data_IF_852683552854
#
_entry.id   IF_852683552854
#
_cell.length_a   1.000
_cell.length_b   1.000
_cell.length_c   1.000
_cell.angle_alpha   90.00
_cell.angle_beta   90.00
_cell.angle_gamma   90.00
#
_symmetry.space_group_name_H-M   'P 1'
#
loop_
_entity.id
_entity.type
_entity.pdbx_description
1 polymer ?
#
# COMPACT_ATOMS: atom_id res chain seq x y z
N UNK A 1 -1.38 10.13 -22.67
CA UNK A 1 -0.84 10.68 -21.04
C UNK A 1 0.76 10.77 -20.79
N UNK A 2 1.11 11.63 -20.05
CA UNK A 2 2.22 11.81 -19.54
C UNK A 2 2.81 11.82 -18.30
N UNK A 3 3.88 10.73 -18.12
CA UNK A 3 4.46 10.59 -16.72
C UNK A 3 5.62 11.65 -16.57
N UNK A 4 5.55 12.23 -15.53
CA UNK A 4 6.29 12.98 -15.24
C UNK A 4 6.54 12.27 -13.54
N UNK A 5 8.06 12.93 -13.39
CA UNK A 5 8.84 12.63 -11.90
C UNK A 5 7.76 13.40 -11.05
N UNK A 6 7.54 13.03 -10.34
CA UNK A 6 6.52 13.72 -8.54
C UNK A 6 7.62 14.36 -7.71
N UNK A 7 8.85 13.29 -7.17
CA UNK A 7 9.60 13.61 -6.77
C UNK A 7 10.83 13.35 -6.89
N UNK A 8 12.41 13.53 -6.55
CA UNK A 8 13.53 13.61 -7.29
C UNK A 8 13.97 12.70 -6.34
N UNK A 9 13.58 12.43 -5.15
CA UNK A 9 14.03 11.89 -3.90
C UNK A 9 14.07 10.16 -3.93
N UNK A 10 15.13 9.59 -4.14
CA UNK A 10 15.66 8.16 -4.38
C UNK A 10 15.39 7.46 -3.46
N UNK A 11 14.35 6.69 -3.31
CA UNK A 11 13.82 5.48 -1.96
C UNK A 11 14.86 4.73 -2.33
N UNK A 12 15.66 3.92 -1.14
CA UNK A 12 15.52 2.48 -1.27
C UNK A 12 14.51 1.52 -1.90
N UNK A 13 13.88 1.90 -1.49
CA UNK A 13 12.07 0.65 -0.98
C UNK A 13 11.15 2.39 -1.00
N UNK A 14 10.63 2.61 -1.78
CA UNK A 14 9.37 3.77 -2.02
C UNK A 14 8.01 2.97 -2.07
N UNK A 15 7.51 3.03 -0.98
CA UNK A 15 6.29 2.21 -0.57
C UNK A 15 4.91 2.92 -0.36
N UNK A 16 4.06 2.44 -0.18
CA UNK A 16 2.95 2.94 0.10
C UNK A 16 2.07 4.70 0.17
N UNK A 17 2.21 4.90 -1.20
CA UNK A 17 1.79 6.38 -1.58
C UNK A 17 0.26 6.53 -1.07
N UNK A 18 -0.08 7.53 -0.41
CA UNK A 18 -1.44 7.55 0.13
C UNK A 18 -1.87 9.53 -0.30
N UNK A 19 -2.83 9.81 -0.63
CA UNK A 19 -3.18 11.09 -0.13
C UNK A 19 -3.77 11.04 1.73
N UNK A 20 -3.57 12.55 2.08
CA UNK A 20 -3.49 12.75 3.29
C UNK A 20 -5.22 12.27 3.82
N UNK A 21 -5.97 12.42 2.84
CA UNK A 21 -7.77 12.13 3.37
C UNK A 21 -8.24 13.30 3.47
N UNK A 22 -7.48 14.36 4.15
CA UNK A 22 -7.82 15.92 4.48
C UNK A 22 -7.75 16.84 3.89
N UNK A 23 -6.25 16.86 2.82
CA UNK A 23 -6.21 17.28 1.75
C UNK A 23 -5.49 16.54 0.69
N UNK A 24 -6.21 16.15 -0.53
CA UNK A 24 -6.22 15.54 -1.56
C UNK A 24 -4.37 15.85 -2.54
N UNK A 25 -4.64 17.25 -2.33
CA UNK A 25 -3.56 17.64 -2.64
C UNK A 25 -1.70 17.26 -2.03
N UNK A 26 -1.98 16.55 -0.45
CA UNK A 26 -1.07 16.25 0.28
C UNK A 26 -0.84 14.84 0.27
N UNK A 27 0.32 14.16 -0.31
CA UNK A 27 0.89 12.99 -0.91
C UNK A 27 1.60 12.53 0.06
N UNK A 28 1.62 11.18 0.66
CA UNK A 28 2.87 10.61 1.81
C UNK A 28 3.11 9.45 1.07
N UNK A 29 3.85 9.15 1.30
CA UNK A 29 4.67 7.99 0.97
C UNK A 29 5.96 7.82 1.72
N UNK A 30 6.52 5.77 1.92
CA UNK A 30 7.61 5.84 2.81
C UNK A 30 9.06 5.63 1.85
N UNK A 31 9.95 5.11 2.22
CA UNK A 31 10.78 4.68 2.22
C UNK A 31 11.07 3.30 3.30
N UNK A 32 10.70 2.32 3.04
CA UNK A 32 10.79 1.42 4.00
C UNK A 32 12.66 0.94 4.45
N UNK A 33 13.12 0.72 3.29
CA UNK A 33 14.49 0.62 4.28
C UNK A 33 15.76 1.52 4.33
N UNK A 34 15.10 2.76 4.38
CA UNK A 34 15.52 4.16 5.07
C UNK A 34 15.25 4.87 6.03
N UNK A 35 14.04 3.70 6.52
CA UNK A 35 13.00 4.44 7.85
C UNK A 35 12.53 5.10 7.97
N UNK A 36 11.98 6.04 6.50
CA UNK A 36 11.93 7.66 6.51
C UNK A 36 9.81 7.06 5.78
N UNK A 37 9.13 8.31 6.59
CA UNK A 37 8.03 8.47 5.88
C UNK A 37 8.37 9.70 5.22
N UNK A 38 7.62 10.20 4.26
CA UNK A 38 7.97 11.19 3.06
C UNK A 38 6.81 11.84 2.77
N UNK A 39 6.94 13.32 2.32
CA UNK A 39 5.59 14.03 1.93
C UNK A 39 6.16 14.97 0.93
N UNK A 40 4.85 15.66 -0.20
CA UNK A 40 4.93 16.56 -0.94
C UNK A 40 3.53 17.01 -1.06
N UNK A 41 3.28 18.25 -1.18
CA UNK A 41 2.14 18.91 -1.09
C UNK A 41 2.35 19.58 -3.00
N UNK A 42 1.14 19.37 -3.72
CA UNK A 42 1.21 19.04 -5.08
C UNK A 42 1.31 20.72 -5.36
N UNK A 43 0.50 21.50 -4.82
CA UNK A 43 0.39 22.51 -5.24
C UNK A 43 0.81 23.67 -5.00
N UNK A 44 1.92 23.58 -3.81
CA UNK A 44 2.89 24.51 -3.41
C UNK A 44 4.29 24.19 -3.51
N UNK A 45 4.40 22.63 -3.70
CA UNK A 45 5.71 21.66 -4.15
C UNK A 45 6.33 21.78 -2.86
N UNK A 46 5.85 21.81 -1.68
CA UNK A 46 6.42 21.75 -0.28
C UNK A 46 6.63 20.44 0.15
N UNK A 47 7.72 19.87 0.32
CA UNK A 47 8.19 18.66 0.78
C UNK A 47 8.66 18.61 2.09
N UNK A 48 8.35 17.65 2.56
CA UNK A 48 9.31 17.09 3.95
C UNK A 48 9.45 15.67 4.37
N UNK A 49 9.76 14.90 5.15
CA UNK A 49 10.40 13.72 6.04
C UNK A 49 9.87 13.81 6.98
N UNK A 50 10.03 13.18 8.15
CA UNK A 50 10.40 12.53 9.45
C UNK A 50 11.29 10.73 9.06
N UNK A 51 12.11 10.67 10.35
CA UNK A 51 12.82 9.18 10.37
C UNK A 51 11.65 7.76 10.98
N UNK A 52 11.96 7.03 11.45
CA UNK A 52 11.24 6.22 11.57
C UNK A 52 12.02 5.33 12.65
N UNK A 53 11.76 4.49 13.64
CA UNK A 53 12.59 4.36 14.47
C UNK A 53 13.45 2.43 13.98
N UNK A 54 12.61 1.97 12.98
CA UNK A 54 12.92 0.69 12.52
C UNK A 54 12.01 1.18 10.99
N UNK A 55 12.04 -0.29 10.53
CA UNK A 55 11.50 -0.52 8.59
C UNK A 55 10.10 -0.17 9.33
N UNK A 56 9.82 1.04 8.43
CA UNK A 56 8.47 0.71 7.98
C UNK A 56 7.21 0.85 6.93
N UNK A 57 6.92 -0.21 7.04
CA UNK A 57 5.96 -0.73 5.85
C UNK A 57 4.86 -0.07 5.64
N UNK A 58 4.03 0.62 6.09
CA UNK A 58 2.96 1.92 6.07
C UNK A 58 2.89 2.75 7.02
N UNK A 59 2.17 3.74 6.35
CA UNK A 59 1.97 5.47 7.27
C UNK A 59 0.90 5.19 6.13
N UNK A 60 -0.15 5.33 7.32
CA UNK A 60 -1.41 6.03 7.09
C UNK A 60 -1.76 6.96 7.49
N UNK A 61 -3.23 7.96 6.94
CA UNK A 61 -3.69 9.37 7.44
C UNK A 61 -4.91 8.80 8.40
N UNK A 62 -5.01 9.71 9.51
CA UNK A 62 -5.69 9.55 10.50
C UNK A 62 -6.71 11.06 10.91
N UNK A 63 -7.63 10.97 11.32
CA UNK A 63 -9.24 12.03 11.08
C UNK A 63 -8.54 12.99 12.23
N UNK A 64 -7.76 13.12 13.08
CA UNK A 64 -7.01 13.88 13.63
C UNK A 64 -6.03 14.65 12.91
N UNK A 65 -5.72 14.41 12.39
CA UNK A 65 -4.38 14.66 11.32
C UNK A 65 -3.17 14.02 11.61
N UNK A 66 -3.08 13.06 12.05
CA UNK A 66 -2.08 12.11 12.43
C UNK A 66 -2.54 11.39 11.63
N UNK A 67 -1.08 10.39 12.11
CA UNK A 67 -0.80 9.12 11.08
C UNK A 67 -0.75 7.73 11.53
N UNK A 68 -1.69 7.09 11.33
CA UNK A 68 -0.93 5.42 12.00
C UNK A 68 0.09 4.64 11.04
N UNK A 69 1.49 4.34 11.81
CA UNK A 69 2.45 3.76 11.40
C UNK A 69 2.35 2.32 11.70
N UNK A 70 3.29 1.58 10.56
CA UNK A 70 3.51 0.10 10.92
C UNK A 70 4.95 -0.16 10.70
N UNK A 71 5.61 -0.36 11.29
CA UNK A 71 7.07 -0.87 12.07
C UNK A 71 7.32 -1.79 12.05
N UNK A 72 8.97 -2.68 11.70
CA UNK A 72 8.90 -4.04 12.38
C UNK A 72 9.61 -3.81 14.07
N UNK A 73 9.09 -3.22 14.49
CA UNK A 73 8.80 -3.38 16.31
C UNK A 73 7.43 -3.24 16.55
N UNK A 74 6.24 -3.24 15.53
CA UNK A 74 5.12 -3.04 16.29
C UNK A 74 4.27 -1.95 15.38
N UNK A 75 3.44 -1.60 15.35
CA UNK A 75 2.28 -0.29 15.25
C UNK A 75 1.69 0.72 16.30
N UNK A 76 1.84 2.03 15.67
CA UNK A 76 1.70 3.43 16.63
C UNK A 76 0.78 4.12 16.08
N UNK A 77 0.19 4.75 16.84
CA UNK A 77 -0.50 5.79 16.42
C UNK A 77 -0.30 7.11 16.70
N UNK A 78 0.53 7.74 15.82
CA UNK A 78 1.42 9.26 15.77
C UNK A 78 0.29 10.46 15.64
N UNK A 79 0.05 10.97 16.42
CA UNK A 79 -0.64 12.45 16.77
C UNK A 79 0.25 13.54 16.13
N UNK A 80 0.01 14.65 15.99
CA UNK A 80 0.70 15.64 14.99
C UNK A 80 1.23 16.92 15.76
N UNK A 81 1.39 16.20 17.32
CA UNK A 81 2.30 16.79 17.99
C UNK A 81 3.58 15.81 17.78
N UNK A 82 3.55 14.58 17.62
CA UNK A 82 4.40 13.81 17.14
C UNK A 82 4.18 12.81 18.48
N UNK A 83 3.12 12.62 19.47
CA UNK A 83 3.35 12.07 20.50
C UNK A 83 2.88 10.79 19.78
N UNK A 84 3.58 9.26 20.39
CA UNK A 84 3.31 7.90 19.34
C UNK A 84 2.55 7.37 20.77
N UNK A 85 1.73 6.40 20.78
CA UNK A 85 0.73 5.63 20.93
C UNK A 85 0.88 4.21 20.45
N UNK A 86 1.00 3.22 21.51
CA UNK A 86 0.86 1.58 20.82
C UNK A 86 0.00 1.06 20.40
N UNK A 87 -0.33 0.59 18.99
CA UNK A 87 -1.60 -0.47 19.35
C UNK A 87 -1.20 -1.87 19.13
N UNK A 88 -2.12 -2.78 19.58
CA UNK A 88 -2.14 -4.44 19.69
C UNK A 88 -0.51 -4.49 18.82
N UNK A 89 0.20 -5.46 19.65
CA UNK A 89 0.94 -6.31 18.72
C UNK A 89 0.26 -7.44 17.84
N UNK A 90 0.88 -8.06 16.86
CA UNK A 90 0.06 -9.25 15.88
C UNK A 90 0.17 -10.45 16.64
N UNK A 91 1.62 -10.11 17.66
CA UNK A 91 1.25 -11.43 18.55
C UNK A 91 0.28 -11.65 19.83
N UNK A 92 -0.91 -10.64 19.89
CA UNK A 92 -1.74 -11.05 20.81
C UNK A 92 -2.99 -11.73 19.55
N UNK A 93 -2.59 -11.63 18.26
CA UNK A 93 -3.94 -12.25 17.18
C UNK A 93 -3.37 -13.88 16.94
N UNK A 94 -2.20 -14.15 17.25
CA UNK A 94 -1.58 -15.21 17.00
C UNK A 94 -1.36 -16.26 18.10
N UNK A 95 -1.76 -17.54 17.87
CA UNK A 95 -1.61 -19.08 18.42
C UNK A 95 -0.24 -19.68 19.40
N UNK A 96 0.76 -18.07 19.24
CA UNK A 96 2.45 -18.82 19.63
C UNK A 96 2.92 -17.83 18.83
N UNK A 97 4.27 -18.16 19.11
CA UNK A 97 5.17 -17.16 18.91
C UNK A 97 5.81 -17.51 16.95
N UNK A 98 5.58 -16.63 16.29
CA UNK A 98 6.41 -16.83 15.03
C UNK A 98 7.31 -17.47 14.73
N UNK A 99 7.75 -18.79 14.22
CA UNK A 99 8.94 -19.34 13.70
C UNK A 99 9.82 -18.16 12.85
N UNK A 100 9.02 -17.46 12.17
CA UNK A 100 10.33 -16.83 11.43
C UNK A 100 9.82 -15.57 11.74
N UNK A 101 10.99 -13.79 12.11
CA UNK A 101 10.80 -12.78 12.27
C UNK A 101 10.09 -12.01 10.95
N UNK A 102 8.86 -11.15 11.55
CA UNK A 102 7.94 -10.38 9.97
C UNK A 102 8.00 -9.13 10.37
N UNK A 103 7.68 -8.30 9.59
CA UNK A 103 7.59 -6.63 9.68
C UNK A 103 6.22 -6.39 8.72
N UNK A 104 5.21 -5.64 9.05
CA UNK A 104 4.90 -4.76 8.29
C UNK A 104 5.00 -4.34 6.77
N UNK A 105 4.17 -4.82 6.08
CA UNK A 105 4.18 -4.54 4.29
C UNK A 105 3.36 -3.43 4.21
N UNK A 106 2.17 -3.92 3.56
CA UNK A 106 1.13 -3.25 2.97
C UNK A 106 -0.05 -3.13 3.87
N UNK A 107 -0.86 -1.75 3.98
CA UNK A 107 -1.90 -1.87 4.93
C UNK A 107 -3.07 -0.56 4.11
N UNK A 108 -4.20 -0.84 4.21
CA UNK A 108 -5.01 -0.10 4.10
C UNK A 108 -6.11 0.32 5.05
N UNK A 109 -6.85 1.41 5.14
CA UNK A 109 -8.48 1.41 5.90
C UNK A 109 -9.67 1.13 5.30
N UNK A 110 -10.08 0.26 5.80
CA UNK A 110 -11.42 -0.51 5.37
C UNK A 110 -12.37 0.71 5.31
N UNK A 111 -13.52 0.54 4.51
CA UNK A 111 -14.50 1.67 4.48
C UNK A 111 -15.66 1.29 5.51
N UNK A 112 -15.36 0.87 6.07
CA UNK A 112 -15.86 0.63 7.56
C UNK A 112 -14.83 1.39 8.64
N UNK A 113 -13.76 1.85 8.03
CA UNK A 113 -12.91 2.57 9.22
C UNK A 113 -12.14 1.61 10.02
N UNK A 114 -11.96 -0.33 9.97
CA UNK A 114 -11.07 -1.17 10.30
C UNK A 114 -9.49 -0.99 9.50
N UNK A 115 -8.60 -1.03 9.98
CA UNK A 115 -6.95 -0.55 9.80
C UNK A 115 -7.01 -2.28 9.11
N UNK A 116 -6.94 -2.87 7.86
CA UNK A 116 -6.11 -3.77 7.35
C UNK A 116 -4.36 -4.12 7.16
N UNK A 117 -3.96 -4.51 7.66
CA UNK A 117 -2.06 -4.59 7.63
C UNK A 117 -1.94 -5.90 7.30
N UNK A 118 -0.72 -6.28 6.80
CA UNK A 118 -0.58 -7.88 6.40
C UNK A 118 1.11 -7.86 6.77
N UNK A 119 1.76 -8.71 6.69
CA UNK A 119 3.44 -9.03 7.28
C UNK A 119 3.65 -9.66 6.15
N UNK A 120 5.20 -9.92 6.28
CA UNK A 120 6.03 -10.56 5.39
C UNK A 120 7.36 -11.29 6.61
N UNK A 121 7.78 -11.81 6.12
CA UNK A 121 9.59 -12.54 6.27
C UNK A 121 10.47 -11.27 6.21
N UNK A 122 11.36 -11.04 6.78
CA UNK A 122 12.31 -10.12 6.27
C UNK A 122 13.05 -10.84 4.88
N UNK A 123 13.36 -11.70 5.10
CA UNK A 123 14.32 -12.93 4.15
C UNK A 123 13.12 -13.14 2.77
N UNK A 124 11.86 -13.08 2.92
CA UNK A 124 10.78 -12.91 1.93
C UNK A 124 10.36 -14.29 1.95
N UNK A 125 10.28 -15.05 2.40
CA UNK A 125 10.14 -16.56 2.97
C UNK A 125 8.83 -16.55 2.76
N UNK A 126 8.34 -17.65 2.24
CA UNK A 126 6.83 -17.88 1.76
C UNK A 126 6.17 -18.49 3.08
N UNK A 127 4.91 -18.22 3.03
CA UNK A 127 4.00 -19.01 3.95
C UNK A 127 4.16 -18.28 5.59
N UNK A 128 5.16 -17.31 5.76
CA UNK A 128 5.55 -16.93 7.03
C UNK A 128 4.85 -15.73 7.38
N UNK A 129 4.00 -14.95 6.91
CA UNK A 129 3.07 -13.66 7.17
C UNK A 129 1.80 -14.05 7.12
N UNK A 130 0.83 -13.21 7.51
CA UNK A 130 -0.22 -13.40 7.77
C UNK A 130 -1.36 -11.62 7.30
N UNK A 131 -2.42 -11.59 7.19
CA UNK A 131 -3.09 -10.64 7.03
C UNK A 131 -3.91 -10.60 8.19
N UNK A 132 -4.06 -9.21 9.18
CA UNK A 132 -4.84 -8.98 9.82
C UNK A 132 -5.64 -7.62 10.16
N UNK A 133 -6.58 -7.21 10.53
CA UNK A 133 -7.74 -6.03 10.94
C UNK A 133 -7.35 -5.28 12.28
N UNK A 134 -7.21 -4.51 12.45
CA UNK A 134 -7.35 -3.13 13.80
C UNK A 134 -8.90 -3.06 13.66
N UNK A 135 -9.50 -3.64 14.82
CA UNK A 135 -10.95 -2.49 15.41
C UNK A 135 -10.59 -0.92 15.05
N UNK A 136 -11.46 -0.14 14.73
CA UNK A 136 -11.91 0.99 14.25
C UNK A 136 -11.33 2.08 15.22
N UNK A 137 -11.35 1.24 16.68
CA UNK A 137 -10.68 2.26 17.61
C UNK A 137 -9.25 1.84 18.13
N UNK A 138 -8.61 0.99 17.27
CA UNK A 138 -7.47 0.55 17.54
C UNK A 138 -7.38 -0.29 18.67
N UNK A 139 -8.21 -0.89 19.22
CA UNK A 139 -7.93 -1.17 20.84
C UNK A 139 -7.76 -3.07 20.72
N UNK A 140 -8.11 -3.48 19.59
CA UNK A 140 -7.92 -4.87 19.46
C UNK A 140 -7.70 -4.93 17.99
N UNK A 141 -6.79 -6.06 17.34
CA UNK A 141 -6.12 -7.02 16.30
C UNK A 141 -6.43 -8.26 16.19
N UNK A 142 -7.43 -8.58 14.72
CA UNK A 142 -7.90 -10.32 14.64
C UNK A 142 -7.27 -10.33 13.39
N UNK A 143 -6.60 -11.68 12.88
CA UNK A 143 -6.24 -12.24 11.97
C UNK A 143 -7.11 -13.56 11.11
N UNK A 144 -6.99 -12.24 9.71
CA UNK A 144 -8.08 -12.20 8.75
C UNK A 144 -7.77 -13.78 7.53
N UNK A 145 -6.38 -13.50 6.79
CA UNK A 145 -5.52 -14.48 6.45
C UNK A 145 -3.98 -14.91 6.89
N UNK A 146 -3.92 -16.27 6.71
CA UNK A 146 -2.57 -16.95 6.97
C UNK A 146 -3.34 -18.39 6.11
N UNK A 147 -1.75 -18.53 5.12
CA UNK A 147 -0.69 -18.17 5.31
C UNK A 147 -0.52 -17.14 3.98
N UNK A 148 0.19 -16.36 4.10
CA UNK A 148 0.19 -15.36 3.42
C UNK A 148 2.03 -14.97 3.17
N UNK A 149 2.71 -14.79 2.31
CA UNK A 149 3.81 -14.62 1.82
C UNK A 149 4.35 -13.28 1.74
N UNK A 150 3.64 -12.65 1.33
CA UNK A 150 4.11 -11.21 0.60
C UNK A 150 2.37 -9.87 0.49
N UNK A 151 2.12 -10.06 1.80
CA UNK A 151 1.08 -8.96 1.77
C UNK A 151 0.79 -8.02 1.01
N UNK A 152 0.29 -7.40 -0.41
CA UNK A 152 0.49 -6.53 -1.30
C UNK A 152 -1.44 -5.91 -1.77
N UNK A 153 -1.45 -4.96 -2.28
CA UNK A 153 -2.75 -4.26 -3.07
C UNK A 153 -3.91 -4.70 -2.54
N UNK A 154 -3.93 -4.24 -1.10
CA UNK A 154 -4.80 -4.37 -0.45
C UNK A 154 -6.17 -3.25 -0.87
N UNK A 155 -7.39 -2.87 -1.19
CA UNK A 155 -8.36 -2.14 -1.66
C UNK A 155 -9.46 -2.37 -1.59
N UNK A 156 -10.65 -1.77 -1.61
CA UNK A 156 -12.05 -2.41 -1.90
C UNK A 156 -12.43 -1.43 -3.17
N UNK A 157 -13.51 -2.13 -3.65
CA UNK A 157 -14.26 -1.57 -4.71
C UNK A 157 -15.12 -0.28 -4.19
N UNK A 158 -15.62 0.58 -4.90
CA UNK A 158 -15.97 2.16 -4.73
C UNK A 158 -17.54 1.63 -3.65
N UNK A 159 -18.15 0.79 -3.95
CA UNK A 159 -19.57 0.60 -3.11
C UNK A 159 -19.15 -0.49 -1.90
N UNK A 160 -17.52 -0.33 -1.64
CA UNK A 160 -17.17 -0.86 -0.24
C UNK A 160 -17.75 -3.00 -0.46
N UNK A 161 -18.27 -3.42 -1.22
CA UNK A 161 -18.72 -4.27 -1.81
C UNK A 161 -17.55 -6.01 -1.93
N UNK A 162 -16.47 -5.75 -2.32
CA UNK A 162 -15.19 -6.45 -2.68
C UNK A 162 -13.95 -5.83 -2.30
N UNK A 163 -13.32 -6.99 -1.93
CA UNK A 163 -12.07 -6.53 -0.97
C UNK A 163 -11.17 -7.20 -2.50
N UNK A 164 -10.19 -6.34 -2.68
CA UNK A 164 -8.73 -6.76 -3.73
C UNK A 164 -8.05 -6.82 -2.83
N UNK A 165 -7.05 -8.13 -2.62
CA UNK A 165 -5.74 -8.41 -2.31
C UNK A 165 -4.54 -9.24 -3.26
N UNK A 166 -3.41 -9.09 -3.02
CA UNK A 166 -2.36 -9.67 -3.63
C UNK A 166 -1.44 -10.19 -2.41
N UNK A 167 -1.17 -11.37 -2.45
CA UNK A 167 -0.04 -11.99 -2.01
C UNK A 167 0.65 -12.64 -3.33
N UNK A 168 2.01 -11.48 -2.98
CA UNK A 168 3.06 -11.41 -4.09
C UNK A 168 3.23 -13.11 -4.63
N UNK A 169 3.58 -14.06 -4.10
CA UNK A 169 4.36 -15.27 -4.12
C UNK A 169 2.98 -16.17 -5.09
N UNK A 170 1.85 -15.90 -5.06
CA UNK A 170 0.82 -16.74 -5.42
C UNK A 170 0.96 -16.17 -7.26
N UNK A 171 1.33 -14.72 -7.30
CA UNK A 171 1.14 -14.49 -8.89
C UNK A 171 0.10 -14.23 -9.10
N UNK A 172 -1.35 -13.71 -8.60
CA UNK A 172 -2.44 -13.90 -8.27
C UNK A 172 -3.15 -12.15 -7.76
N UNK A 173 -4.11 -11.65 -8.82
CA UNK A 173 -5.28 -10.90 -7.65
C UNK A 173 -6.18 -11.27 -7.10
N UNK A 174 -6.63 -11.50 -6.49
CA UNK A 174 -7.52 -12.36 -5.66
C UNK A 174 -8.85 -11.00 -5.61
N UNK A 175 -9.98 -11.57 -5.18
CA UNK A 175 -11.06 -10.85 -4.81
C UNK A 175 -11.97 -11.77 -3.35
N UNK A 176 -12.73 -11.12 -2.60
CA UNK A 176 -13.15 -11.06 -1.89
C UNK A 176 -14.75 -10.31 -1.51
N UNK A 177 -16.00 -11.43 -1.20
CA UNK A 177 -16.84 -10.39 -0.78
C UNK A 177 -16.65 -10.09 0.57
N UNK A 178 -16.83 -8.55 1.02
CA UNK A 178 -16.69 -7.56 2.40
C UNK A 178 -17.59 -7.28 2.78
N UNK A 179 -17.78 -7.18 4.16
CA UNK A 179 -19.07 -7.07 4.79
C UNK A 179 -18.38 -6.75 6.47
N UNK A 180 -19.03 -6.23 6.95
CA UNK A 180 -18.84 -5.48 8.16
C UNK A 180 -18.10 -6.97 9.71
N UNK A 181 -18.75 -7.90 9.06
CA UNK A 181 -18.47 -9.08 9.66
C UNK A 181 -16.67 -10.22 8.96
N UNK A 182 -16.62 -9.00 7.97
CA UNK A 182 -15.06 -9.84 7.35
C UNK A 182 -14.96 -10.20 5.79
N UNK A 183 -14.12 -10.43 5.66
CA UNK A 183 -13.74 -11.36 4.36
C UNK A 183 -14.19 -12.55 4.33
N UNK A 184 -14.82 -12.88 2.86
CA UNK A 184 -15.37 -14.47 2.53
C UNK A 184 -15.29 -14.41 1.02
N UNK A 185 -15.35 -15.41 0.87
CA UNK A 185 -15.67 -16.04 -0.91
C UNK A 185 -14.49 -15.55 -1.84
N UNK A 186 -13.64 -16.05 -1.22
CA UNK A 186 -12.06 -15.99 -2.03
C UNK A 186 -12.20 -16.10 -3.43
N UNK A 187 -12.27 -15.38 -4.54
CA UNK A 187 -12.09 -16.21 -6.13
C UNK A 187 -10.69 -15.07 -6.06
N UNK A 188 -9.73 -15.79 -7.21
CA UNK A 188 -9.12 -15.81 -8.08
C UNK A 188 -9.06 -14.88 -9.40
N UNK A 189 -9.28 -13.54 -9.19
CA UNK A 189 -10.11 -12.72 -10.27
C UNK A 189 -8.84 -12.89 -11.76
N UNK A 190 -7.40 -12.66 -11.54
CA UNK A 190 -6.38 -12.38 -12.48
C UNK A 190 -5.43 -13.75 -12.24
N UNK A 191 -4.70 -14.24 -12.86
CA UNK A 191 -3.47 -15.03 -12.53
C UNK A 191 -2.60 -13.99 -13.45
N UNK A 192 -1.28 -13.88 -13.10
CA UNK A 192 -0.40 -12.96 -13.60
C UNK A 192 0.79 -14.06 -14.48
N UNK A 193 1.56 -14.15 -15.31
CA UNK A 193 2.91 -14.80 -15.88
C UNK A 193 4.45 -14.03 -15.11
N UNK A 194 4.86 -14.85 -15.01
CA UNK A 194 6.46 -14.81 -13.93
C UNK A 194 7.07 -13.80 -15.05
N UNK A 195 6.60 -13.75 -16.58
CA UNK A 195 7.98 -12.93 -17.36
C UNK A 195 6.87 -11.46 -17.20
N UNK A 196 5.46 -11.20 -16.25
CA UNK A 196 5.18 -9.71 -16.46
C UNK A 196 5.74 -9.06 -14.92
N UNK A 197 6.82 -10.16 -14.10
CA UNK A 197 7.18 -8.84 -12.89
C UNK A 197 6.41 -9.67 -11.29
N UNK A 198 7.04 -9.49 -10.63
CA UNK A 198 5.86 -9.47 -9.06
C UNK A 198 4.51 -8.71 -8.89
N UNK A 199 3.76 -9.03 -9.02
CA UNK A 199 2.65 -8.07 -8.47
C UNK A 199 2.85 -7.24 -7.16
N UNK A 200 3.06 -6.57 -6.94
CA UNK A 200 2.99 -5.59 -5.74
C UNK A 200 2.29 -4.57 -5.38
N UNK A 201 2.18 -3.58 -4.62
CA UNK A 201 1.03 -2.45 -4.06
C UNK A 201 0.09 -1.98 -5.05
N UNK A 202 -0.98 -1.36 -4.90
CA UNK A 202 -1.25 -1.07 -5.65
C UNK A 202 -2.66 -0.29 -4.91
N UNK A 203 -3.88 0.25 -5.79
CA UNK A 203 -5.30 1.14 -5.22
C UNK A 203 -6.01 0.54 -6.58
N UNK A 204 -7.46 0.43 -5.97
CA UNK A 204 -8.84 0.73 -6.77
C UNK A 204 -8.90 2.31 -7.25
N UNK A 205 -9.53 2.34 -8.40
CA UNK A 205 -10.61 3.60 -8.65
C UNK A 205 -12.21 3.36 -8.95
N UNK A 206 -12.58 4.72 -9.31
CA UNK A 206 -13.74 5.02 -9.13
C UNK A 206 -14.84 4.15 -10.28
N UNK A 207 -13.96 3.05 -11.03
CA UNK A 207 -14.92 2.29 -11.83
C UNK A 207 -14.90 1.16 -11.28
N UNK A 208 -13.92 0.92 -9.62
CA UNK A 208 -13.93 -0.55 -9.50
C UNK A 208 -13.17 -1.29 -10.02
N UNK A 209 -11.93 -0.39 -10.86
CA UNK A 209 -10.69 -1.34 -10.75
C UNK A 209 -10.10 -1.27 -10.51
N UNK A 210 -8.79 -1.96 -10.57
CA UNK A 210 -7.77 -2.31 -9.59
C UNK A 210 -6.38 -2.27 -10.36
N UNK A 211 -5.42 -1.24 -9.72
CA UNK A 211 -3.91 -0.46 -10.53
C UNK A 211 -3.13 -1.54 -9.59
N UNK A 212 -1.97 -2.30 -9.98
CA UNK A 212 -1.18 -2.81 -9.59
C UNK A 212 0.27 -2.39 -10.19
N UNK A 213 1.42 -1.83 -9.46
CA UNK A 213 2.58 -2.12 -9.72
C UNK A 213 3.39 -3.57 -9.68
N UNK A 214 3.89 -3.74 -10.45
CA UNK A 214 5.03 -4.77 -10.64
C UNK A 214 6.61 -4.72 -10.78
N UNK A 215 6.92 -5.78 -9.09
CA UNK A 215 8.57 -5.56 -9.19
C UNK A 215 8.98 -6.42 -10.09
N UNK A 216 10.40 -5.73 -10.78
CA UNK A 216 10.69 -6.18 -11.79
C UNK A 216 10.17 -6.24 -13.25
N UNK A 217 8.89 -5.56 -13.13
CA UNK A 217 7.86 -5.61 -14.40
C UNK A 217 8.29 -4.44 -15.54
N UNK A 218 9.08 -3.05 -14.72
CA UNK A 218 8.69 -1.82 -15.43
C UNK A 218 7.72 -1.46 -16.05
N UNK A 219 6.00 -2.00 -15.40
CA UNK A 219 5.03 -1.63 -15.62
C UNK A 219 4.07 -1.24 -14.80
N UNK A 220 2.82 -0.32 -14.77
CA UNK A 220 1.90 -0.49 -13.94
C UNK A 220 1.05 -0.93 -14.74
N UNK A 221 -0.42 -2.01 -13.61
CA UNK A 221 -1.33 -2.36 -14.71
C UNK A 221 -2.49 -1.95 -14.24
N UNK A 222 -4.06 -1.81 -14.98
CA UNK A 222 -5.00 -1.66 -14.33
C UNK A 222 -5.99 -2.93 -14.75
N UNK A 223 -6.76 -3.55 -14.08
CA UNK A 223 -7.52 -4.68 -14.00
C UNK A 223 -8.82 -4.40 -14.22
N UNK A 224 -10.13 -4.34 -14.68
CA UNK A 224 -11.45 -4.36 -14.04
C UNK A 224 -11.83 -5.48 -13.44
N UNK A 225 -13.49 -5.03 -12.89
CA UNK A 225 -13.91 -6.32 -12.12
C UNK A 225 -14.20 -7.34 -12.50
N UNK A 226 -13.94 -7.19 -14.20
CA UNK A 226 -14.02 -8.90 -14.24
C UNK A 226 -12.63 -8.97 -14.64
N UNK A 227 -11.57 -8.89 -14.12
CA UNK A 227 -10.23 -9.37 -14.31
C UNK A 227 -9.52 -9.00 -16.32
N UNK A 228 -9.77 -7.61 -16.58
CA UNK A 228 -9.48 -7.71 -17.85
C UNK A 228 -8.95 -6.79 -17.79
N UNK A 229 -7.46 -6.52 -18.31
CA UNK A 229 -6.56 -6.04 -18.16
C UNK A 229 -7.13 -4.80 -19.50
N UNK A 230 -7.23 -3.62 -19.16
CA UNK A 230 -7.36 -2.15 -19.48
C UNK A 230 -6.56 -1.57 -19.72
N UNK A 231 -5.78 -1.04 -19.14
CA UNK A 231 -4.67 -0.14 -18.88
C UNK A 231 -3.04 -0.89 -19.17
N UNK A 232 -1.95 -0.42 -19.36
CA UNK A 232 -0.87 -0.63 -19.05
C UNK A 232 0.06 0.26 -19.60
N UNK A 233 0.57 0.81 -18.50
CA UNK A 233 1.75 1.98 -18.63
C UNK A 233 3.43 1.76 -18.13
N UNK A 234 3.79 1.56 -19.10
CA UNK A 234 5.19 1.63 -19.05
C UNK A 234 5.89 2.50 -18.58
N UNK A 235 7.17 1.63 -17.45
CA UNK A 235 7.81 3.13 -16.47
C UNK A 235 9.12 3.15 -17.13
N UNK A 236 9.44 3.93 -16.51
CA UNK A 236 11.39 4.23 -16.87
C UNK A 236 12.44 3.43 -15.99
N UNK A 237 11.54 2.62 -15.15
CA UNK A 237 12.32 2.17 -13.58
C UNK A 237 12.06 0.62 -13.75
N UNK A 238 12.79 -0.11 -13.37
CA UNK A 238 12.59 -1.62 -12.98
C UNK A 238 11.07 -2.25 -12.15
N UNK A 239 11.59 -1.52 -10.70
CA UNK A 239 11.00 -2.07 -9.87
C UNK A 239 9.58 -1.01 -9.52
N UNK A 240 8.31 -0.99 -9.62
CA UNK A 240 7.18 -0.59 -9.81
C UNK A 240 6.37 -1.05 -8.45
N UNK A 241 6.65 -0.34 -7.07
CA UNK A 241 6.20 -0.98 -5.84
C UNK A 241 4.82 -0.77 -5.60
N UNK A 242 4.09 0.80 -5.35
CA UNK A 242 3.12 0.87 -5.44
C UNK A 242 2.04 2.07 -6.13
N UNK A 243 1.09 2.41 -5.85
CA UNK A 243 0.27 3.51 -6.76
C UNK A 243 -1.11 3.93 -5.44
N UNK A 244 -1.28 5.11 -5.74
CA UNK A 244 -2.58 5.57 -5.05
C UNK A 244 -2.99 7.00 -5.96
N UNK A 245 -4.44 7.08 -5.77
CA UNK A 245 -4.36 8.45 -6.57
C UNK A 245 -4.83 9.72 -5.31
N UNK A 246 -4.23 10.96 -6.29
CA UNK A 246 -4.23 12.56 -5.76
C UNK A 246 -4.75 13.18 -6.62
N UNK A 247 -4.76 14.30 -5.70
CA UNK A 247 -4.97 16.13 -6.44
C UNK A 247 -6.48 16.15 -6.09
N UNK A 248 -6.32 17.09 -6.01
CA UNK A 248 -8.07 18.11 -5.91
C UNK A 248 -9.36 17.02 -5.98
N UNK A 249 -9.43 16.31 -7.63
CA UNK A 249 -10.50 15.53 -8.45
C UNK A 249 -10.17 14.34 -8.01
N UNK A 250 -8.64 14.11 -7.71
CA UNK A 250 -8.15 12.33 -7.80
C UNK A 250 -8.12 11.85 -9.22
N UNK A 251 -7.78 12.43 -9.33
CA UNK A 251 -7.10 11.92 -11.14
C UNK A 251 -5.88 12.07 -11.37
N UNK A 252 -4.78 12.26 -10.47
CA UNK A 252 -3.45 12.05 -10.44
C UNK A 252 -3.33 10.55 -9.86
N UNK A 253 -2.72 9.47 -10.58
CA UNK A 253 -2.32 8.57 -10.51
C UNK A 253 -0.36 8.86 -9.37
N UNK A 254 -0.06 8.87 -8.35
CA UNK A 254 0.79 9.12 -7.54
C UNK A 254 1.66 7.59 -8.25
N UNK A 255 2.89 7.03 -8.36
CA UNK A 255 3.54 5.63 -8.14
C UNK A 255 4.99 5.98 -7.80
N UNK A 256 4.88 4.61 -6.72
CA UNK A 256 6.21 4.65 -6.02
C UNK A 256 7.07 3.49 -6.67
N UNK A 257 8.32 3.68 -6.63
CA UNK A 257 9.78 3.00 -7.23
C UNK A 257 10.26 2.67 -6.04
N UNK A 258 11.36 0.96 -6.33
CA UNK A 258 12.76 1.13 -5.87
C UNK A 258 13.61 1.41 -6.02
N UNK A 259 14.78 2.11 -5.96
CA UNK A 259 16.13 1.81 -6.39
C UNK A 259 17.11 0.26 -5.90
N UNK A 260 16.65 -0.36 -4.76
CA UNK A 260 16.93 -1.48 -4.45
C UNK A 260 16.83 -2.34 -6.09
N UNK A 261 17.87 -3.23 -6.30
CA UNK A 261 18.43 -3.96 -7.54
C UNK A 261 18.37 -3.06 -8.98
N UNK A 262 17.93 -2.02 -9.11
CA UNK A 262 18.14 -0.72 -9.87
C UNK A 262 19.20 0.23 -9.52
N UNK A 263 20.26 0.50 -9.45
CA UNK A 263 20.69 1.64 -8.63
C UNK A 263 21.24 2.11 -9.95
N UNK A 264 21.95 1.49 -10.65
CA UNK A 264 22.45 2.58 -11.98
C UNK A 264 21.88 3.34 -12.44
N UNK A 265 20.06 2.72 -12.40
CA UNK A 265 19.15 3.75 -12.80
C UNK A 265 18.78 4.91 -12.10
N UNK A 266 19.44 6.17 -12.52
CA UNK A 266 19.31 7.76 -12.10
C UNK A 266 17.97 7.83 -11.48
N UNK A 267 16.64 6.99 -12.47
CA UNK A 267 15.56 7.53 -12.24
C UNK A 267 14.68 6.61 -10.66
N UNK A 268 15.23 5.21 -10.51
CA UNK A 268 14.97 4.43 -9.78
C UNK A 268 14.88 4.56 -7.93
N UNK A 269 13.52 4.53 -7.47
CA UNK A 269 13.66 5.00 -6.31
C UNK A 269 12.83 6.48 -6.52
N UNK A 270 12.59 7.23 -7.23
CA UNK A 270 11.75 8.64 -7.48
C UNK A 270 10.50 8.08 -7.79
N UNK A 271 9.74 9.29 -7.09
CA UNK A 271 8.20 9.28 -7.37
C UNK A 271 7.55 9.56 -8.10
N UNK A 272 6.42 8.98 -9.05
CA UNK A 272 5.93 9.28 -10.03
C UNK A 272 5.00 9.64 -10.32
N UNK A 273 4.07 10.71 -11.55
CA UNK A 273 2.76 11.27 -11.18
C UNK A 273 2.24 10.89 -12.59
N UNK A 274 1.31 10.52 -13.24
CA UNK A 274 0.36 10.34 -14.53
C UNK A 274 -1.41 10.65 -13.75
N UNK A 275 -1.60 11.26 -15.07
CA UNK A 275 -3.42 11.29 -15.31
C UNK A 275 -3.77 9.66 -16.08
N UNK A 276 -4.23 9.05 -15.45
CA UNK A 276 -4.63 7.56 -16.14
C UNK A 276 -6.05 8.18 -17.16
N UNK A 277 -6.96 9.24 -17.17
CA UNK A 277 -7.68 9.38 -17.45
C UNK A 277 -9.19 8.25 -16.89
N UNK A 278 -8.84 7.85 -15.62
CA UNK A 278 -9.75 7.37 -14.60
C UNK A 278 -9.78 8.41 -13.33
N UNK A 279 -10.31 8.55 -12.21
CA UNK A 279 -10.57 9.03 -10.82
C UNK A 279 -10.56 8.00 -10.02
N UNK A 280 -9.78 8.41 -8.92
CA UNK A 280 -9.32 7.29 -7.84
C UNK A 280 -10.50 7.58 -6.94
N UNK A 281 -10.74 7.06 -5.78
CA UNK A 281 -11.40 6.73 -4.43
C UNK A 281 -11.08 7.66 -3.34
N UNK A 282 -12.01 8.22 -2.79
CA UNK A 282 -11.32 9.17 -1.44
C UNK A 282 -10.82 8.15 -0.48
N UNK A 283 -9.71 8.55 -0.12
CA UNK A 283 -9.02 7.82 1.20
C UNK A 283 -9.85 7.43 2.38
N UNK A 284 -9.66 6.68 2.78
CA UNK A 284 -10.42 6.49 4.11
C UNK A 284 -9.82 6.53 5.05
N UNK A 285 -9.94 7.50 6.19
CA UNK A 285 -9.23 7.52 7.60
C UNK A 285 -9.33 6.78 8.72
N UNK A 286 -8.35 6.55 9.35
CA UNK A 286 -8.34 5.59 10.47
C UNK A 286 -8.38 7.08 12.16
N UNK A 287 -9.80 6.18 12.74
CA UNK A 287 -9.38 7.01 13.51
C UNK A 287 -8.21 8.09 14.43
#
# INVERSE_FOLDING_TARGET
MKLEIFDERRCTLGEGPTSSGLRNNHVMWIDILSYKVLWRDINSGEIGSFDTPAEVGFALPRKNSGIVLGHSTGATLRDPDSTENPLPSWLEAESGPLPIPVRWNDAKVAPNGELFAGTMAFDGAKDAGSLYKFSKDGKSITKLLAPVSISNALDWTPDGTTFYYVDTLTMQLDKFDYADSGITNRITLVKFDESDGMPDGGCSDSEGGMWIGFWGGSHIRRYDSTGKKTHEIKMPVKNITSCAFAGENLDMLIVTTASADDAENPKSGMTFALEPGIKGNKTVLFN
#
